data_IF_718152410878
#
_entry.id   IF_718152410878
#
_cell.length_a   1.000
_cell.length_b   1.000
_cell.length_c   1.000
_cell.angle_alpha   90.00
_cell.angle_beta   90.00
_cell.angle_gamma   90.00
#
_symmetry.space_group_name_H-M   'P 1'
#
loop_
_entity.id
_entity.type
_entity.pdbx_description
1 polymer ?
#
# COMPACT_ATOMS: atom_id res chain seq x y z
N UNK A 1 -21.20 2.39 8.10
CA UNK A 1 -19.83 3.35 8.15
C UNK A 1 -19.36 2.62 7.56
N UNK A 2 -18.70 1.20 7.49
CA UNK A 2 -17.95 0.41 6.76
C UNK A 2 -18.73 0.43 4.95
N UNK A 3 -19.44 0.62 4.76
CA UNK A 3 -19.93 0.26 3.31
C UNK A 3 -19.63 1.76 2.80
N UNK A 4 -19.64 2.94 3.68
CA UNK A 4 -19.67 4.41 2.94
C UNK A 4 -17.93 4.27 2.36
N UNK A 5 -17.13 3.97 3.22
CA UNK A 5 -15.70 3.80 3.22
C UNK A 5 -15.68 3.17 2.37
N UNK A 6 -16.14 1.82 1.65
CA UNK A 6 -15.92 1.21 0.69
C UNK A 6 -16.39 1.66 -0.84
N UNK A 7 -17.31 2.43 -0.55
CA UNK A 7 -18.03 2.72 -1.72
C UNK A 7 -16.96 4.21 -2.11
N UNK A 8 -16.54 5.36 -0.97
CA UNK A 8 -15.65 6.25 -1.46
C UNK A 8 -14.06 5.55 -1.95
N UNK A 9 -13.70 4.52 -1.56
CA UNK A 9 -12.37 3.75 -1.77
C UNK A 9 -13.24 3.14 -3.65
N UNK A 10 -14.19 2.88 -3.84
CA UNK A 10 -14.13 2.65 -5.23
C UNK A 10 -14.65 3.52 -6.38
N UNK A 11 -14.92 4.93 -5.76
CA UNK A 11 -15.05 5.88 -6.36
C UNK A 11 -13.63 6.64 -6.86
N UNK A 12 -12.68 6.82 -5.32
CA UNK A 12 -11.68 6.92 -5.52
C UNK A 12 -10.82 6.63 -6.45
N UNK A 13 -10.84 5.11 -6.23
CA UNK A 13 -9.78 4.53 -7.31
C UNK A 13 -10.08 4.57 -8.94
N UNK A 14 -11.78 4.60 -9.16
CA UNK A 14 -11.75 4.70 -10.54
C UNK A 14 -11.55 6.18 -11.05
N UNK A 15 -11.75 7.54 -10.50
CA UNK A 15 -11.36 8.77 -10.30
C UNK A 15 -10.19 9.18 -10.81
N UNK A 16 -8.97 8.10 -9.92
CA UNK A 16 -7.96 8.64 -10.11
C UNK A 16 -6.76 8.90 -11.44
N UNK A 17 -6.96 7.87 -12.65
CA UNK A 17 -7.01 8.53 -13.50
C UNK A 17 -7.38 10.06 -14.50
N UNK A 18 -8.38 10.46 -13.68
CA UNK A 18 -9.44 11.33 -14.27
C UNK A 18 -8.36 13.17 -14.08
N UNK A 19 -8.08 12.96 -13.40
CA UNK A 19 -7.54 14.28 -12.38
C UNK A 19 -5.65 13.89 -12.35
N UNK A 20 -5.34 14.76 -12.32
CA UNK A 20 -3.79 15.06 -11.92
C UNK A 20 -3.75 14.95 -10.20
N UNK A 21 -3.10 13.99 -9.08
CA UNK A 21 -2.68 13.16 -8.20
C UNK A 21 -2.92 14.52 -7.40
N UNK A 22 -1.83 15.99 -7.35
CA UNK A 22 -2.00 16.73 -6.52
C UNK A 22 -3.54 17.68 -6.39
N UNK A 23 -4.75 17.28 -7.01
CA UNK A 23 -5.96 17.51 -7.01
C UNK A 23 -7.05 16.92 -6.60
N UNK A 24 -6.47 15.60 -7.04
CA UNK A 24 -7.18 14.27 -7.27
C UNK A 24 -7.68 13.89 -5.24
N UNK A 25 -5.91 14.14 -4.50
CA UNK A 25 -5.93 14.21 -3.06
C UNK A 25 -7.00 15.41 -2.36
N UNK A 26 -7.36 16.14 -3.08
CA UNK A 26 -8.54 17.02 -2.46
C UNK A 26 -9.87 16.27 -1.73
N UNK A 27 -10.08 15.52 -3.00
CA UNK A 27 -11.13 15.29 -3.36
C UNK A 27 -11.82 14.29 -2.25
N UNK A 28 -11.31 13.28 -1.67
CA UNK A 28 -11.45 12.65 -0.77
C UNK A 28 -10.73 12.53 0.62
N UNK A 29 -11.72 11.65 1.75
CA UNK A 29 -10.70 11.39 2.45
C UNK A 29 -9.38 11.73 2.60
N UNK A 30 -8.87 11.67 4.18
CA UNK A 30 -7.46 11.35 4.20
C UNK A 30 -7.31 9.84 3.99
N UNK A 31 -7.94 8.94 4.97
CA UNK A 31 -7.30 7.51 4.84
C UNK A 31 -8.14 7.08 3.28
N UNK A 32 -9.00 7.68 2.24
CA UNK A 32 -9.75 6.69 1.07
C UNK A 32 -8.25 7.55 0.40
N UNK A 33 -8.23 8.56 0.06
CA UNK A 33 -7.20 8.72 -0.97
C UNK A 33 -5.65 7.85 -0.52
N UNK A 34 -5.28 7.54 1.07
CA UNK A 34 -4.31 6.92 0.94
C UNK A 34 -4.12 5.36 0.87
N UNK A 35 -5.51 4.58 0.77
CA UNK A 35 -5.60 3.55 0.42
C UNK A 35 -5.58 3.29 -0.85
N UNK A 36 -6.46 4.46 -1.35
CA UNK A 36 -6.35 4.23 -3.26
C UNK A 36 -4.93 4.64 -3.61
N UNK A 37 -4.19 5.31 -2.92
CA UNK A 37 -2.58 5.82 -3.60
C UNK A 37 -2.00 4.45 -3.52
N UNK A 38 -1.92 3.53 -2.35
CA UNK A 38 -1.73 2.20 -2.22
C UNK A 38 -1.94 1.04 -3.15
N UNK A 39 -3.12 1.22 -3.40
CA UNK A 39 -3.92 0.57 -4.70
C UNK A 39 -3.40 0.57 -5.72
N UNK A 40 -3.29 1.91 -6.77
CA UNK A 40 -2.77 2.28 -7.60
C UNK A 40 -0.91 2.13 -7.66
N UNK A 41 -0.42 2.50 -6.96
CA UNK A 41 0.81 1.78 -6.49
C UNK A 41 1.10 0.18 -6.89
N UNK A 42 0.50 -0.28 -6.35
CA UNK A 42 0.61 -2.17 -6.24
C UNK A 42 0.00 -2.08 -7.98
N UNK A 43 -1.02 -1.98 -8.57
CA UNK A 43 -1.28 -2.07 -9.66
C UNK A 43 -0.38 -0.88 -10.57
N UNK A 44 0.35 -0.37 -10.69
CA UNK A 44 1.41 0.46 -11.29
C UNK A 44 3.06 -0.19 -11.47
N UNK A 45 3.21 -0.90 -9.79
CA UNK A 45 4.81 -1.69 -10.32
C UNK A 45 4.21 -3.15 -10.90
N UNK A 46 3.34 -3.63 -10.70
CA UNK A 46 2.41 -4.83 -11.81
C UNK A 46 2.83 -4.55 -13.09
N UNK A 47 2.05 -3.75 -13.36
CA UNK A 47 2.35 -2.92 -15.44
C UNK A 47 3.88 -3.22 -15.48
N UNK A 48 4.65 -2.62 -14.49
CA UNK A 48 5.45 -2.20 -14.74
C UNK A 48 6.63 -3.60 -15.22
N UNK A 49 6.44 -4.92 -13.94
CA UNK A 49 6.47 -5.92 -13.96
C UNK A 49 6.35 -6.45 -15.76
N UNK A 50 5.10 -6.97 -15.95
CA UNK A 50 4.70 -7.39 -17.06
C UNK A 50 5.61 -6.84 -18.09
N UNK A 51 5.47 -5.20 -18.15
CA UNK A 51 6.32 -4.93 -19.49
C UNK A 51 8.19 -5.17 -19.31
N UNK A 52 8.60 -5.34 -17.77
CA UNK A 52 9.78 -6.07 -17.54
C UNK A 52 10.25 -7.55 -18.41
N UNK A 53 9.05 -8.25 -18.35
CA UNK A 53 8.61 -9.88 -18.88
C UNK A 53 8.38 -9.66 -20.70
N UNK A 54 7.76 -8.45 -20.98
CA UNK A 54 7.90 -8.19 -22.37
C UNK A 54 9.27 -7.91 -23.27
N UNK A 55 10.21 -7.58 -22.21
CA UNK A 55 11.53 -7.15 -22.49
C UNK A 55 11.72 -5.54 -22.91
N UNK A 56 10.91 -4.80 -21.76
CA UNK A 56 10.99 -3.47 -21.58
C UNK A 56 12.17 -3.27 -19.93
N UNK A 57 13.35 -3.18 -20.27
CA UNK A 57 14.03 -3.95 -19.64
C UNK A 57 14.15 -2.02 -18.60
N UNK A 58 13.45 -1.01 -19.27
CA UNK A 58 13.67 0.30 -18.50
C UNK A 58 12.10 0.40 -17.51
N UNK A 59 11.52 -0.32 -17.71
CA UNK A 59 9.85 -0.04 -17.42
C UNK A 59 9.92 -0.01 -15.67
N UNK A 60 10.80 -0.56 -14.83
CA UNK A 60 10.92 -0.20 -13.11
C UNK A 60 11.39 1.42 -12.75
N UNK A 61 12.20 1.31 -13.79
CA UNK A 61 13.12 2.93 -13.90
C UNK A 61 12.36 3.80 -14.52
N UNK A 62 11.64 4.15 -15.54
CA UNK A 62 10.74 4.95 -16.04
C UNK A 62 9.63 5.40 -14.89
N UNK A 63 9.41 4.02 -14.14
CA UNK A 63 8.11 4.36 -13.25
C UNK A 63 8.56 5.12 -12.30
N UNK A 64 9.88 4.68 -11.78
CA UNK A 64 10.74 5.28 -10.35
C UNK A 64 10.53 6.89 -10.46
N UNK A 65 11.25 7.11 -12.20
CA UNK A 65 11.13 8.47 -12.74
C UNK A 65 9.97 9.42 -12.17
N UNK A 66 8.49 8.30 -12.65
CA UNK A 66 7.08 8.98 -12.07
C UNK A 66 7.12 8.83 -10.80
N UNK A 67 7.31 8.25 -10.14
CA UNK A 67 7.06 8.25 -8.80
C UNK A 67 7.82 9.56 -8.31
N UNK A 68 8.97 9.88 -8.59
CA UNK A 68 9.91 11.10 -7.83
C UNK A 68 9.06 12.40 -8.40
N UNK A 69 8.81 12.38 -10.11
CA UNK A 69 8.09 13.22 -10.05
C UNK A 69 6.58 14.06 -9.51
N UNK A 70 5.74 12.88 -9.24
CA UNK A 70 4.63 13.08 -8.75
C UNK A 70 5.04 12.99 -7.06
N UNK A 71 5.87 12.80 -6.48
CA UNK A 71 6.50 12.84 -5.00
C UNK A 71 6.57 14.43 -5.02
N UNK A 72 7.62 15.00 -6.11
CA UNK A 72 7.97 16.39 -5.62
C UNK A 72 6.57 16.98 -5.99
N UNK A 73 5.55 17.06 -6.82
CA UNK A 73 4.43 17.77 -7.24
C UNK A 73 3.97 17.84 -5.79
N UNK A 74 3.55 16.78 -5.06
CA UNK A 74 3.14 16.54 -3.51
C UNK A 74 3.68 17.33 -2.25
N UNK A 75 5.16 17.60 -2.39
CA UNK A 75 6.19 18.20 -1.38
C UNK A 75 5.68 19.66 -1.87
N UNK A 76 6.07 20.55 -3.11
CA UNK A 76 5.38 21.43 -3.71
C UNK A 76 4.33 22.04 -3.01
N UNK A 77 3.25 21.40 -3.28
CA UNK A 77 2.29 21.77 -1.82
C UNK A 77 1.57 21.79 -0.76
N UNK A 78 2.87 21.03 0.03
CA UNK A 78 3.37 20.88 1.30
C UNK A 78 4.29 22.45 1.65
N UNK A 79 4.63 23.31 0.47
CA UNK A 79 5.23 24.44 0.67
C UNK A 79 4.51 25.44 0.54
N UNK A 80 2.96 25.58 -0.09
CA UNK A 80 2.32 26.64 -0.13
C UNK A 80 1.36 26.54 1.27
N UNK A 81 0.62 27.13 1.27
CA UNK A 81 -0.85 27.70 1.77
C UNK A 81 -1.98 26.07 2.17
N UNK A 82 -1.96 25.94 2.90
CA UNK A 82 -2.93 24.75 3.28
C UNK A 82 -3.66 24.60 4.57
N UNK A 83 -4.65 24.02 4.86
CA UNK A 83 -5.72 23.95 6.07
C UNK A 83 -4.25 23.11 6.94
N UNK A 84 -4.81 23.27 8.35
CA UNK A 84 -3.73 21.94 8.86
C UNK A 84 -4.07 21.07 8.81
N UNK A 85 -5.66 20.34 8.53
CA UNK A 85 -5.50 18.87 8.25
C UNK A 85 -5.36 18.60 6.68
N UNK A 86 -5.51 19.45 5.89
CA UNK A 86 -4.92 19.37 4.37
C UNK A 86 -3.10 18.26 4.48
N UNK A 87 -2.59 19.73 5.46
CA UNK A 87 -1.70 19.38 5.44
C UNK A 87 -0.56 18.22 6.07
N UNK A 88 -1.81 17.53 7.14
CA UNK A 88 -1.47 16.46 7.34
C UNK A 88 -1.64 15.05 7.18
N UNK A 89 -2.95 15.66 5.86
CA UNK A 89 -3.11 14.53 5.42
C UNK A 89 -1.70 14.33 3.78
N UNK A 90 -1.43 15.50 3.11
CA UNK A 90 -0.38 15.07 2.22
C UNK A 90 0.93 14.59 3.00
N UNK A 91 0.98 15.21 4.40
CA UNK A 91 2.36 15.01 4.75
C UNK A 91 2.21 13.27 4.67
N UNK A 92 1.32 12.76 5.12
CA UNK A 92 0.95 11.42 5.46
C UNK A 92 1.28 10.37 4.20
N UNK A 93 0.62 11.08 3.12
CA UNK A 93 0.48 10.07 1.72
C UNK A 93 1.97 10.31 1.27
N UNK A 94 2.89 11.55 1.46
CA UNK A 94 4.32 11.90 1.49
C UNK A 94 5.21 10.80 2.27
N UNK A 95 4.58 10.71 3.38
CA UNK A 95 5.87 9.20 3.83
C UNK A 95 5.72 8.11 3.65
N UNK A 96 4.84 7.48 3.21
CA UNK A 96 3.68 6.42 2.62
C UNK A 96 4.96 6.20 1.02
N UNK A 97 4.83 7.32 0.34
CA UNK A 97 5.07 7.81 -1.42
C UNK A 97 6.65 7.30 -0.99
N UNK A 98 7.23 7.94 -0.42
CA UNK A 98 8.91 7.78 0.49
C UNK A 98 8.97 6.40 0.26
N UNK A 99 8.67 5.74 1.14
CA UNK A 99 8.62 4.43 1.00
C UNK A 99 8.57 3.35 0.02
N UNK A 100 7.28 3.51 -0.62
CA UNK A 100 7.19 3.22 -2.13
C UNK A 100 8.02 3.14 -3.10
N UNK A 101 8.32 4.80 -3.31
CA UNK A 101 9.96 5.22 -4.07
C UNK A 101 11.17 3.95 -3.35
N UNK A 102 11.29 3.72 -2.28
CA UNK A 102 12.28 2.96 -2.12
C UNK A 102 12.64 1.67 -2.11
N UNK A 103 11.43 1.32 -1.72
CA UNK A 103 11.03 -0.46 -2.73
C UNK A 103 11.52 -0.45 -4.11
N UNK A 104 10.87 -0.09 -4.71
CA UNK A 104 10.71 0.47 -6.71
C UNK A 104 12.42 0.56 -6.89
N UNK A 105 13.02 1.41 -6.18
CA UNK A 105 14.91 1.87 -6.41
C UNK A 105 15.69 0.52 -5.78
N UNK A 106 15.00 -0.24 -4.86
CA UNK A 106 15.43 -1.29 -4.62
C UNK A 106 15.38 -2.32 -5.29
N UNK A 107 14.35 -2.31 -5.95
CA UNK A 107 14.09 -3.27 -7.06
C UNK A 107 14.59 -3.20 -8.25
N UNK A 108 14.84 -2.13 -8.38
CA UNK A 108 15.77 -1.35 -9.81
C UNK A 108 17.38 -1.49 -9.81
N UNK A 109 17.45 -1.54 -8.26
CA UNK A 109 19.18 -1.88 -7.95
C UNK A 109 19.75 -3.08 -8.03
N UNK A 110 18.52 -3.88 -7.37
CA UNK A 110 18.69 -5.78 -7.44
C UNK A 110 18.35 -6.60 -8.74
N UNK A 111 17.93 -5.13 -9.67
CA UNK A 111 17.40 -5.94 -10.99
C UNK A 111 16.37 -6.97 -10.90
N UNK A 112 15.86 -6.78 -10.17
CA UNK A 112 14.44 -7.46 -10.29
C UNK A 112 13.55 -7.69 -11.41
N UNK A 113 13.47 -8.77 -12.09
CA UNK A 113 12.82 -9.07 -13.45
C UNK A 113 11.62 -9.68 -12.54
N UNK A 114 11.32 -10.17 -12.01
CA UNK A 114 10.14 -11.03 -11.91
C UNK A 114 9.19 -10.90 -10.76
N UNK A 115 7.96 -10.63 -10.68
CA UNK A 115 7.12 -10.33 -9.84
C UNK A 115 6.80 -11.24 -8.42
N UNK A 116 7.22 -12.44 -8.81
CA UNK A 116 7.51 -13.34 -7.62
C UNK A 116 8.79 -13.49 -6.68
N UNK A 117 9.71 -12.43 -6.96
CA UNK A 117 10.72 -11.87 -6.31
C UNK A 117 10.26 -11.70 -4.24
N UNK A 118 10.93 -12.55 -4.01
CA UNK A 118 10.65 -11.76 -2.12
C UNK A 118 10.65 -10.56 -1.82
N UNK A 119 11.70 -9.74 -2.26
CA UNK A 119 11.62 -8.37 -2.22
C UNK A 119 10.45 -7.34 -2.32
N UNK A 120 9.72 -7.89 -3.39
CA UNK A 120 8.34 -7.65 -3.76
C UNK A 120 7.62 -7.90 -2.89
N UNK A 121 7.39 -9.33 -2.86
CA UNK A 121 6.79 -10.21 -1.73
C UNK A 121 6.63 -10.00 -0.78
N UNK A 122 7.35 -9.55 0.01
CA UNK A 122 7.47 -8.99 1.47
C UNK A 122 7.05 -7.79 1.74
N UNK A 123 6.37 -7.17 0.82
CA UNK A 123 6.06 -5.51 1.14
C UNK A 123 4.27 -5.75 0.90
N UNK A 124 4.03 -5.07 1.96
CA UNK A 124 2.42 -5.20 2.13
C UNK A 124 1.83 -4.65 1.03
N UNK A 125 0.91 -5.49 -0.09
CA UNK A 125 0.02 -4.66 -1.20
C UNK A 125 -1.30 -4.28 -1.15
N UNK A 126 -2.00 -3.24 -1.62
CA UNK A 126 -3.23 -3.19 -1.89
C UNK A 126 -3.53 -3.49 -3.12
N UNK A 127 -4.46 -4.60 -3.44
CA UNK A 127 -5.29 -4.88 -4.42
C UNK A 127 -6.98 -4.56 -4.45
N UNK A 128 -7.17 -3.77 -5.53
CA UNK A 128 -8.53 -3.80 -5.50
C UNK A 128 -8.76 -4.76 -6.76
N UNK A 129 -9.86 -5.33 -5.94
CA UNK A 129 -10.89 -6.51 -7.18
C UNK A 129 -12.56 -5.96 -7.65
N UNK A 130 -12.33 -5.97 -8.51
CA UNK A 130 -13.50 -5.35 -9.91
C UNK A 130 -14.92 -6.12 -9.17
N UNK A 131 -14.25 -7.78 -9.36
CA UNK A 131 -15.31 -8.56 -9.45
C UNK A 131 -16.05 -8.59 -7.83
N UNK A 132 -15.34 -8.76 -7.09
CA UNK A 132 -15.95 -8.82 -5.77
C UNK A 132 -16.07 -7.23 -5.26
N UNK A 133 -15.49 -6.17 -5.71
CA UNK A 133 -15.49 -4.61 -4.98
C UNK A 133 -14.89 -4.47 -3.82
N UNK A 134 -13.87 -5.71 -3.93
CA UNK A 134 -13.11 -5.41 -1.87
C UNK A 134 -11.83 -5.16 -2.44
N UNK A 135 -11.07 -4.25 -1.53
CA UNK A 135 -9.97 -4.66 -1.09
C UNK A 135 -9.14 -5.51 -0.66
N UNK A 136 -8.23 -6.37 -1.19
CA UNK A 136 -7.47 -7.00 -0.11
C UNK A 136 -5.73 -6.49 0.18
N UNK A 137 -5.33 -6.63 1.32
CA UNK A 137 -3.91 -6.81 1.36
C UNK A 137 -3.10 -7.67 1.50
N UNK A 138 -2.41 -7.95 0.28
CA UNK A 138 -1.59 -9.27 0.51
C UNK A 138 -0.49 -8.80 0.80
N UNK A 139 0.52 -9.84 1.46
CA UNK A 139 1.82 -9.89 2.33
C UNK A 139 2.32 -11.55 1.99
N UNK A 140 3.30 -11.33 1.57
CA UNK A 140 4.20 -12.70 1.52
C UNK A 140 2.72 -13.62 0.25
N UNK A 141 2.18 -14.81 1.35
CA UNK A 141 1.48 -15.43 0.67
C UNK A 141 0.39 -15.36 1.77
N UNK A 142 0.10 -14.52 2.15
CA UNK A 142 -0.92 -14.10 3.22
C UNK A 142 -2.02 -13.45 2.24
N UNK A 143 -3.10 -13.27 2.49
CA UNK A 143 -3.97 -12.44 1.87
C UNK A 143 -5.42 -12.03 2.85
N UNK A 144 -5.76 -10.70 3.05
CA UNK A 144 -6.40 -10.26 3.75
C UNK A 144 -7.83 -9.23 3.19
N UNK A 145 -8.91 -9.68 4.08
CA UNK A 145 -9.94 -8.72 3.21
C UNK A 145 -9.54 -7.36 4.01
N UNK A 146 -9.71 -6.12 3.25
CA UNK A 146 -9.63 -4.80 4.47
C UNK A 146 -10.90 -4.60 5.07
N UNK A 147 -10.75 -4.51 6.03
CA UNK A 147 -12.06 -4.07 7.34
C UNK A 147 -13.02 -2.99 7.12
N UNK A 148 -11.94 -2.08 6.53
CA UNK A 148 -12.78 -0.78 5.90
C UNK A 148 -13.37 0.40 6.99
N UNK A 149 -12.40 -0.18 8.28
CA UNK A 149 -12.94 0.52 9.61
C UNK A 149 -12.35 1.94 9.18
N UNK A 150 -12.80 3.20 9.51
CA UNK A 150 -12.44 4.82 9.35
C UNK A 150 -11.73 5.08 11.01
N UNK A 151 -10.52 4.85 10.05
CA UNK A 151 -9.50 5.14 11.62
C UNK A 151 -9.34 7.22 11.65
N UNK A 152 -9.65 7.56 10.92
CA UNK A 152 -9.63 9.02 10.77
C UNK A 152 -8.31 9.78 10.05
N UNK A 153 -7.84 11.05 10.31
CA UNK A 153 -6.72 12.00 9.84
C UNK A 153 -5.81 11.57 10.98
N UNK A 154 -5.48 10.43 11.35
CA UNK A 154 -4.10 10.20 12.33
C UNK A 154 -2.94 9.82 11.36
N UNK A 155 -1.64 10.58 12.12
CA UNK A 155 -0.26 10.86 11.34
C UNK A 155 -0.02 9.37 11.53
N UNK A 156 0.63 8.87 10.72
CA UNK A 156 1.10 7.42 9.76
C UNK A 156 3.10 7.85 10.50
N UNK A 157 3.08 6.85 11.26
CA UNK A 157 4.76 6.48 11.49
C UNK A 157 5.19 6.58 10.02
N UNK A 158 6.72 6.48 10.32
CA UNK A 158 7.29 6.50 9.56
C UNK A 158 8.22 4.93 9.27
N UNK A 159 7.85 4.25 7.63
CA UNK A 159 8.25 2.98 7.27
C UNK A 159 9.42 2.82 7.82
N UNK A 160 10.57 1.95 8.32
CA UNK A 160 12.06 1.98 8.43
C UNK A 160 11.94 0.40 7.87
N UNK A 161 13.36 -0.09 7.86
CA UNK A 161 14.00 -1.24 7.28
C UNK A 161 13.64 -2.31 8.45
N UNK A 162 13.34 -1.67 9.97
CA UNK A 162 13.08 -2.52 10.50
C UNK A 162 11.77 -3.20 11.08
N UNK A 163 10.77 -2.43 10.78
CA UNK A 163 9.89 -2.70 10.60
C UNK A 163 9.05 -3.29 9.20
N UNK A 164 9.92 -3.10 8.12
CA UNK A 164 9.43 -3.80 7.20
C UNK A 164 9.76 -5.40 6.90
N UNK A 165 11.20 -5.81 7.60
CA UNK A 165 10.67 -7.45 7.78
C UNK A 165 9.96 -7.72 8.58
N UNK A 166 8.93 -8.44 7.89
CA UNK A 166 8.40 -9.67 8.90
C UNK A 166 8.75 -10.65 9.54
N UNK A 167 8.63 -10.28 10.98
CA UNK A 167 9.26 -11.05 12.26
C UNK A 167 8.98 -12.42 11.86
N UNK A 168 10.19 -13.25 11.84
CA UNK A 168 10.19 -14.77 11.60
C UNK A 168 9.20 -15.03 12.87
N UNK A 169 8.71 -15.29 12.64
CA UNK A 169 7.37 -15.94 14.00
C UNK A 169 8.24 -17.39 14.32
N UNK A 170 8.78 -17.04 15.69
CA UNK A 170 9.09 -18.20 16.20
C UNK A 170 8.74 -19.52 15.79
N UNK A 171 9.66 -20.50 15.31
CA UNK A 171 9.19 -22.05 15.11
C UNK A 171 8.65 -22.21 16.43
N UNK A 172 6.87 -22.29 15.83
CA UNK A 172 6.77 -23.15 17.35
C UNK A 172 7.52 -24.40 17.72
N UNK A 173 7.83 -24.55 19.20
CA UNK A 173 8.63 -25.67 19.47
C UNK A 173 7.57 -26.94 19.64
N UNK A 174 8.06 -27.50 18.90
CA UNK A 174 7.40 -29.31 18.46
C UNK A 174 6.97 -29.85 19.65
N UNK A 175 5.33 -29.78 20.34
CA UNK A 175 4.61 -30.96 21.08
C UNK A 175 4.13 -31.71 20.05
N UNK A 176 3.97 -32.81 19.96
CA UNK A 176 2.88 -33.80 19.06
C UNK A 176 1.59 -33.30 19.62
N UNK A 177 0.76 -33.83 18.53
CA UNK A 177 -0.60 -33.57 18.78
C UNK A 177 -1.10 -34.32 19.51
N UNK A 178 -2.84 -33.96 19.84
CA UNK A 178 -4.13 -34.49 20.33
C UNK A 178 -5.00 -33.71 19.49
N UNK A 179 -5.41 -34.41 18.49
CA UNK A 179 -6.45 -33.62 17.37
C UNK A 179 -8.09 -34.34 18.41
N UNK A 180 -9.13 -33.50 17.91
CA UNK A 180 -9.50 -32.10 17.90
C UNK A 180 -10.88 -32.27 18.95
N UNK A 181 -11.24 -31.15 19.13
CA UNK A 181 -12.68 -30.81 18.52
C UNK A 181 -12.55 -29.39 17.74
N UNK A 182 -13.62 -28.40 16.96
CA UNK A 182 -14.10 -27.83 15.86
C UNK A 182 -14.48 -26.48 17.32
N UNK A 183 -13.32 -25.99 17.17
CA UNK A 183 -13.68 -24.19 17.12
C UNK A 183 -12.76 -23.48 16.78
N UNK A 184 -13.16 -22.52 15.55
CA UNK A 184 -12.29 -21.38 14.94
C UNK A 184 -11.87 -20.27 15.86
N UNK A 185 -10.26 -19.96 16.16
CA UNK A 185 -10.18 -19.76 16.85
C UNK A 185 -9.53 -18.12 16.08
N UNK A 186 -9.88 -16.77 16.68
CA UNK A 186 -10.09 -15.64 15.59
C UNK A 186 -8.52 -15.31 15.32
N UNK A 187 -7.74 -15.29 14.17
CA UNK A 187 -6.68 -14.32 14.12
C UNK A 187 -6.54 -13.26 14.21
N UNK A 188 -5.08 -12.96 14.78
CA UNK A 188 -4.75 -11.56 15.75
C UNK A 188 -5.42 -10.17 15.04
N UNK A 189 -6.33 -9.54 15.01
CA UNK A 189 -6.98 -8.53 14.03
C UNK A 189 -5.65 -7.99 13.20
N UNK A 190 -6.20 -7.37 12.22
CA UNK A 190 -5.24 -6.71 11.10
C UNK A 190 -4.55 -5.24 12.07
N UNK A 191 -5.63 -4.71 12.47
CA UNK A 191 -4.88 -3.55 13.86
C UNK A 191 -3.31 -2.97 13.42
N UNK A 192 -3.05 -4.44 14.16
CA UNK A 192 -1.65 -4.16 14.76
C UNK A 192 -1.01 -4.11 13.11
N UNK A 193 -0.86 -4.29 12.48
CA UNK A 193 -0.25 -4.69 11.09
C UNK A 193 -0.68 -3.15 10.45
N UNK A 194 -1.73 -2.98 10.31
CA UNK A 194 -1.94 -1.39 10.22
C UNK A 194 -1.11 -0.20 10.87
N UNK A 195 -1.25 -1.05 12.63
CA UNK A 195 -0.03 0.19 13.41
C UNK A 195 1.32 0.23 12.99
N UNK A 196 1.85 -0.70 12.20
CA UNK A 196 3.13 -0.85 12.14
C UNK A 196 3.81 -0.40 10.84
N UNK A 197 2.50 -0.29 9.64
CA UNK A 197 2.54 0.60 8.48
C UNK A 197 1.75 1.83 8.36
N UNK A 198 1.58 2.02 9.65
CA UNK A 198 1.23 3.72 10.04
C UNK A 198 2.27 4.15 10.78
#
# INVERSE_FOLDING_TARGET
>A
MRETVRRHITEAVGAYEEKPRDQWVFDYPAQVALTSSQIWWTTDVGIAFERLEEGFETALKDYNKKQIAQLNALINLLLGELSPGDRQKIMTICTIDVHARDVVAKLVAQKVTNSQAFVWLSQLRHRWDDAEKHCFANICDAQFQYSYEYLGNTSRLVITPLTDRPTPSEPPLITPPPQPPLHSYPLPPIYYLEFLYV
#
